data_IF_901289911561
#
_entry.id   IF_901289911561
#
_cell.length_a   1.000
_cell.length_b   1.000
_cell.length_c   1.000
_cell.angle_alpha   90.00
_cell.angle_beta   90.00
_cell.angle_gamma   90.00
#
_symmetry.space_group_name_H-M   'P 1'
#
loop_
_entity.id
_entity.type
_entity.pdbx_description
1 polymer ?
#
# COMPACT_ATOMS: atom_id res chain seq x y z
N UNK A 1 28.74 2.28 -11.50
CA UNK A 1 26.86 3.16 -11.34
C UNK A 1 26.91 4.20 -11.33
N UNK A 2 26.33 4.49 -12.12
CA UNK A 2 26.03 6.16 -12.91
C UNK A 2 25.71 6.98 -11.50
N UNK A 3 25.60 8.02 -11.27
CA UNK A 3 25.37 9.06 -10.13
C UNK A 3 24.43 9.23 -10.00
N UNK A 4 23.49 9.30 -11.19
CA UNK A 4 21.65 9.24 -10.86
C UNK A 4 21.85 7.87 -9.72
N UNK A 5 21.91 6.49 -10.45
CA UNK A 5 21.59 5.38 -9.66
C UNK A 5 21.75 5.41 -8.51
N UNK A 6 22.46 5.77 -8.20
CA UNK A 6 23.44 5.97 -6.41
C UNK A 6 22.67 6.54 -5.52
N UNK A 7 21.77 8.11 -6.18
CA UNK A 7 20.68 8.30 -5.66
C UNK A 7 19.86 8.01 -5.35
N UNK A 8 19.12 7.43 -6.49
CA UNK A 8 18.30 6.55 -6.61
C UNK A 8 18.38 5.66 -5.01
N UNK A 9 19.25 4.90 -4.96
CA UNK A 9 19.24 3.74 -3.72
C UNK A 9 19.31 4.12 -2.69
N UNK A 10 20.54 5.60 -2.48
CA UNK A 10 20.36 6.37 -1.28
C UNK A 10 18.82 6.49 -1.08
N UNK A 11 17.91 7.60 -1.80
CA UNK A 11 16.56 7.81 -1.54
C UNK A 11 16.16 6.64 -1.01
N UNK A 12 15.87 5.33 -2.27
CA UNK A 12 15.22 4.21 -1.14
C UNK A 12 15.25 3.86 0.03
N UNK A 13 16.88 3.83 0.47
CA UNK A 13 17.30 3.24 1.50
C UNK A 13 16.74 4.12 2.50
N UNK A 14 16.61 5.77 2.31
CA UNK A 14 15.76 6.63 3.44
C UNK A 14 14.53 6.36 3.71
N UNK A 15 14.28 6.15 2.97
CA UNK A 15 12.72 6.08 2.67
C UNK A 15 11.82 4.91 3.57
N UNK A 16 12.72 3.41 3.30
CA UNK A 16 12.83 2.21 3.59
C UNK A 16 12.86 2.35 5.46
N UNK A 17 14.29 2.80 5.25
CA UNK A 17 14.14 3.36 7.01
C UNK A 17 13.37 3.99 7.95
N UNK A 18 12.84 5.03 6.68
CA UNK A 18 11.76 6.31 7.97
C UNK A 18 10.41 5.27 7.98
N UNK A 19 9.91 5.02 7.15
CA UNK A 19 8.46 3.92 7.11
C UNK A 19 8.77 2.42 8.33
N UNK A 20 9.96 1.88 7.91
CA UNK A 20 10.27 1.03 8.90
C UNK A 20 10.30 1.02 9.97
N UNK A 21 10.68 2.73 10.81
CA UNK A 21 10.40 2.70 11.93
C UNK A 21 9.01 3.29 12.65
N UNK A 22 8.60 3.90 11.78
CA UNK A 22 7.08 4.18 11.74
C UNK A 22 6.19 2.77 12.06
N UNK A 23 6.25 1.88 11.25
CA UNK A 23 5.61 0.56 10.99
C UNK A 23 6.63 -0.18 12.55
N UNK A 24 7.31 0.17 13.27
CA UNK A 24 7.99 -0.48 14.50
C UNK A 24 7.32 0.10 15.38
N UNK A 25 7.18 1.58 15.76
CA UNK A 25 6.45 2.18 16.51
C UNK A 25 4.78 2.23 16.70
N UNK A 26 4.13 1.76 15.74
CA UNK A 26 2.80 1.93 14.69
C UNK A 26 1.90 2.65 15.54
N UNK A 27 2.92 4.21 15.51
CA UNK A 27 1.91 5.93 15.72
C UNK A 27 1.62 6.34 14.17
N UNK A 28 0.61 7.14 14.42
CA UNK A 28 0.38 8.06 13.04
C UNK A 28 1.40 9.24 12.57
N UNK A 29 1.29 9.71 11.47
CA UNK A 29 2.16 10.73 11.52
C UNK A 29 1.08 12.13 11.68
N UNK A 30 -0.11 11.77 11.78
CA UNK A 30 -1.05 12.95 11.92
C UNK A 30 -2.02 13.01 12.82
N UNK A 31 -1.47 14.14 13.54
CA UNK A 31 -2.01 14.98 15.09
C UNK A 31 -3.24 14.82 14.69
N UNK A 32 -4.53 14.61 15.34
CA UNK A 32 -5.75 14.62 14.86
C UNK A 32 -6.56 16.35 14.56
N UNK A 33 -5.45 16.95 14.79
CA UNK A 33 -5.96 18.31 14.76
C UNK A 33 -5.52 19.08 13.43
N UNK A 34 -4.74 18.50 12.44
CA UNK A 34 -4.08 19.51 11.67
C UNK A 34 -4.40 18.96 10.28
N UNK A 35 -4.63 17.59 9.43
CA UNK A 35 -4.88 17.35 8.07
C UNK A 35 -5.86 17.07 7.63
N UNK A 36 -6.80 16.36 8.79
CA UNK A 36 -7.92 15.38 8.18
C UNK A 36 -9.21 16.23 8.80
N UNK A 37 -10.60 16.69 8.22
CA UNK A 37 -11.74 17.25 8.48
C UNK A 37 -12.20 15.62 9.52
N UNK A 38 -13.31 16.65 10.64
CA UNK A 38 -13.70 15.69 11.64
C UNK A 38 -14.45 14.19 11.41
N UNK A 39 -14.81 13.71 10.06
CA UNK A 39 -15.74 12.36 9.65
C UNK A 39 -14.92 11.37 9.49
N UNK A 40 -13.39 11.13 9.67
CA UNK A 40 -13.17 9.79 9.58
C UNK A 40 -12.67 8.85 11.10
N UNK A 41 -13.71 7.96 11.05
CA UNK A 41 -13.73 7.31 12.04
C UNK A 41 -12.48 6.06 11.37
N UNK A 42 -11.39 5.97 11.76
CA UNK A 42 -10.34 5.09 11.56
C UNK A 42 -10.55 3.90 12.04
N UNK A 43 -10.62 2.89 11.11
CA UNK A 43 -11.72 1.76 11.26
C UNK A 43 -11.37 0.79 10.09
N UNK A 44 -10.20 0.68 9.29
CA UNK A 44 -9.86 0.38 8.32
C UNK A 44 -8.34 -1.07 9.10
N UNK A 45 -7.95 -2.01 8.72
CA UNK A 45 -6.98 -2.97 9.31
C UNK A 45 -5.83 -2.11 8.18
N UNK A 46 -4.85 -2.20 8.95
CA UNK A 46 -3.42 -1.26 8.33
C UNK A 46 -3.41 0.28 8.29
N UNK A 47 -4.75 0.61 8.71
CA UNK A 47 -4.63 2.29 9.15
C UNK A 47 -3.59 2.77 9.67
N UNK A 48 -2.28 3.06 9.58
CA UNK A 48 -1.46 4.25 10.36
C UNK A 48 -1.74 5.36 10.40
N UNK A 49 -2.55 6.02 9.78
CA UNK A 49 -2.28 7.65 9.44
C UNK A 49 -1.80 8.28 8.55
N UNK A 50 -1.19 7.57 7.92
CA UNK A 50 -0.66 7.92 6.51
C UNK A 50 -0.92 8.33 5.32
N UNK A 51 -2.10 7.89 4.84
CA UNK A 51 -2.75 7.97 4.22
C UNK A 51 -3.54 9.11 3.77
N UNK A 52 -2.86 9.68 2.55
CA UNK A 52 -3.56 11.08 2.15
C UNK A 52 -4.57 10.91 1.31
N UNK A 53 -5.68 10.25 0.68
CA UNK A 53 -6.68 10.29 0.64
C UNK A 53 -7.27 8.70 0.58
N UNK A 54 -8.32 8.76 -0.08
CA UNK A 54 -9.12 7.31 -0.53
C UNK A 54 -8.97 6.91 -1.71
N UNK A 55 -7.97 6.06 -2.50
CA UNK A 55 -7.77 6.13 -3.72
C UNK A 55 -9.16 4.96 -4.28
N UNK A 56 -9.32 4.11 -3.82
CA UNK A 56 -10.33 3.17 -3.60
C UNK A 56 -11.48 3.92 -4.02
N UNK A 57 -11.98 4.58 -2.96
CA UNK A 57 -13.52 5.45 -3.30
C UNK A 57 -13.51 6.00 -4.09
N UNK A 58 -12.60 6.29 -5.36
CA UNK A 58 -12.36 7.70 -7.10
C UNK A 58 -12.32 6.46 -7.62
N UNK A 59 -11.45 4.92 -7.15
CA UNK A 59 -11.19 4.31 -8.50
C UNK A 59 -13.14 3.22 -9.26
N UNK A 60 -12.99 3.20 -10.22
CA UNK A 60 -14.11 2.34 -11.15
C UNK A 60 -13.11 0.78 -10.50
N UNK A 61 -13.06 0.04 -9.46
CA UNK A 61 -13.14 -1.26 -8.90
C UNK A 61 -14.64 -1.81 -8.95
N UNK A 62 -14.22 -3.22 -9.73
CA UNK A 62 -15.62 -3.75 -9.99
C UNK A 62 -15.23 -5.12 -9.19
N UNK A 63 -16.45 -5.81 -8.88
CA UNK A 63 -16.47 -7.38 -8.61
C UNK A 63 -15.56 -8.32 -9.37
N UNK A 64 -14.58 -8.66 -8.96
CA UNK A 64 -13.98 -10.24 -9.36
C UNK A 64 -12.69 -9.07 -10.60
N UNK A 65 -11.99 -8.13 -9.76
CA UNK A 65 -11.28 -7.08 -10.59
C UNK A 65 -9.51 -7.79 -9.58
N UNK A 66 -8.68 -8.19 -10.48
CA UNK A 66 -7.08 -7.72 -9.73
C UNK A 66 -6.83 -6.83 -9.55
N UNK A 67 -6.87 -6.03 -8.32
CA UNK A 67 -6.58 -4.84 -7.80
C UNK A 67 -4.80 -4.66 -7.13
N UNK A 68 -3.75 -3.65 -8.18
CA UNK A 68 -3.10 -3.65 -7.01
C UNK A 68 -2.55 -2.52 -6.64
N UNK A 69 -1.83 -2.17 -5.37
CA UNK A 69 -1.33 -0.94 -4.67
C UNK A 69 -0.11 -1.15 -4.13
N UNK A 70 0.28 0.14 -5.17
CA UNK A 70 1.61 0.92 -4.96
C UNK A 70 2.10 1.06 -3.85
N UNK A 71 3.16 0.71 -3.25
CA UNK A 71 3.32 0.79 -1.96
C UNK A 71 2.90 0.84 -0.94
N UNK A 72 2.30 -0.15 -0.78
CA UNK A 72 0.69 -0.23 0.07
C UNK A 72 1.01 -0.22 1.86
N UNK A 73 2.30 -0.33 2.59
CA UNK A 73 2.10 -0.10 3.86
C UNK A 73 1.90 -0.95 4.45
N UNK A 74 1.08 -1.24 5.57
CA UNK A 74 0.58 -2.02 6.11
C UNK A 74 -1.21 -2.26 5.92
N UNK A 75 -1.28 -2.08 4.62
CA UNK A 75 -2.28 -2.77 3.64
C UNK A 75 -3.73 -2.12 3.71
N UNK A 76 -3.83 -0.78 4.41
CA UNK A 76 -5.38 -0.13 4.35
C UNK A 76 -6.08 -0.52 3.11
N UNK A 77 -5.13 0.46 1.91
CA UNK A 77 -6.10 0.51 0.60
C UNK A 77 -6.11 -0.98 0.09
N UNK A 78 -5.80 -1.51 0.12
CA UNK A 78 -5.45 -3.38 0.01
C UNK A 78 -6.90 -3.90 0.68
N UNK A 79 -6.59 -4.04 1.97
CA UNK A 79 -8.01 -4.46 2.63
C UNK A 79 -9.28 -3.21 2.38
N UNK A 80 -9.51 -2.44 1.89
CA UNK A 80 -10.65 -1.45 1.07
C UNK A 80 -10.99 -2.69 -0.10
N UNK A 81 -9.91 -2.53 -0.90
CA UNK A 81 -10.13 -2.98 -2.60
C UNK A 81 -10.63 -4.60 -2.37
N UNK A 82 -9.86 -5.44 -1.06
CA UNK A 82 -10.51 -6.42 -1.23
C UNK A 82 -11.76 -6.46 -0.94
N UNK A 83 -12.56 -5.78 0.21
CA UNK A 83 -13.93 -5.89 0.44
C UNK A 83 -14.28 -5.86 -0.62
N UNK A 84 -14.23 -4.60 -1.86
CA UNK A 84 -15.38 -4.13 -2.77
C UNK A 84 -15.21 -5.03 -3.90
N UNK A 85 -13.98 -5.94 -4.41
CA UNK A 85 -13.85 -6.64 -5.55
C UNK A 85 -14.53 -8.33 -5.13
N UNK A 86 -14.82 -8.07 -3.58
CA UNK A 86 -15.43 -9.48 -3.11
C UNK A 86 -14.51 -10.70 -3.10
N UNK A 87 -14.95 -11.88 -3.26
CA UNK A 87 -14.61 -13.22 -2.94
C UNK A 87 -14.18 -13.55 -4.35
N UNK A 88 -14.38 -13.32 -5.47
CA UNK A 88 -14.48 -13.81 -6.97
C UNK A 88 -12.86 -13.08 -7.10
N UNK A 89 -12.11 -11.54 -6.64
CA UNK A 89 -11.43 -10.43 -7.13
C UNK A 89 -9.97 -11.53 -5.91
N UNK A 90 -8.84 -10.66 -6.67
CA UNK A 90 -7.86 -10.35 -5.72
C UNK A 90 -7.94 -9.26 -5.41
N UNK A 91 -6.75 -9.00 -4.37
CA UNK A 91 -6.19 -7.88 -4.08
C UNK A 91 -4.43 -8.11 -4.06
N UNK A 92 -3.99 -7.11 -4.18
CA UNK A 92 -2.41 -7.29 -4.22
C UNK A 92 -1.55 -6.07 -3.54
N UNK A 93 -1.34 -6.25 -2.16
CA UNK A 93 0.05 -5.06 -2.42
C UNK A 93 1.48 -5.26 -2.39
N UNK A 94 2.13 -4.42 -2.85
CA UNK A 94 3.67 -4.50 -3.11
C UNK A 94 4.18 -3.19 -2.31
N UNK A 95 5.24 -3.61 -1.14
CA UNK A 95 5.87 -2.82 -1.13
C UNK A 95 7.31 -3.00 -0.61
N UNK A 96 7.88 -1.91 -0.53
CA UNK A 96 9.35 -2.60 -0.52
C UNK A 96 9.95 -2.65 1.31
N UNK A 97 9.18 -2.50 2.09
CA UNK A 97 9.65 -2.54 3.59
C UNK A 97 9.44 -3.70 4.34
N UNK A 98 10.65 -4.38 4.80
CA UNK A 98 10.11 -5.46 5.49
C UNK A 98 9.38 -5.48 7.01
N UNK A 99 9.32 -4.23 7.54
CA UNK A 99 8.76 -4.09 8.28
C UNK A 99 6.81 -3.99 8.29
N UNK A 100 6.74 -3.02 7.03
CA UNK A 100 5.29 -2.79 6.43
C UNK A 100 4.84 -4.00 6.32
N UNK A 101 5.86 -5.31 5.69
CA UNK A 101 4.98 -6.17 5.23
C UNK A 101 4.30 -7.08 6.13
N UNK A 102 5.30 -7.29 7.37
CA UNK A 102 5.34 -8.02 8.32
C UNK A 102 4.09 -7.25 8.70
N UNK A 103 3.72 -6.34 9.13
CA UNK A 103 2.49 -5.77 9.87
C UNK A 103 1.31 -6.00 8.96
N UNK A 104 1.88 -5.97 7.61
CA UNK A 104 0.52 -6.46 6.70
C UNK A 104 0.30 -7.51 6.92
N UNK A 105 1.14 -8.31 7.30
CA UNK A 105 0.55 -10.11 7.16
C UNK A 105 -0.15 -9.86 8.50
N UNK A 106 0.20 -9.28 9.67
CA UNK A 106 -0.56 -9.61 10.92
C UNK A 106 -1.91 -9.05 10.53
N UNK A 107 -2.08 -8.02 9.84
CA UNK A 107 -3.53 -7.33 9.65
C UNK A 107 -4.14 -8.54 8.32
N UNK A 108 -3.48 -9.40 8.10
CA UNK A 108 -4.29 -10.08 6.98
C UNK A 108 -4.83 -11.35 7.93
N UNK A 109 -4.71 -11.43 9.26
CA UNK A 109 -5.19 -12.48 9.93
C UNK A 109 -6.57 -11.54 10.83
N UNK A 110 -6.03 -10.70 11.28
CA UNK A 110 -7.69 -9.87 11.53
C UNK A 110 -8.43 -9.29 10.29
N UNK A 111 -8.39 -8.87 9.33
CA UNK A 111 -8.99 -9.37 7.96
C UNK A 111 -9.60 -10.18 7.66
N UNK A 112 -9.25 -11.18 7.69
CA UNK A 112 -9.61 -12.88 7.74
C UNK A 112 -10.72 -13.17 8.52
N UNK A 113 -10.68 -12.36 9.90
CA UNK A 113 -11.67 -13.29 10.41
C UNK A 113 -12.67 -12.00 11.10
N UNK A 114 -12.69 -10.63 10.67
CA UNK A 114 -13.55 -9.84 10.59
C UNK A 114 -14.46 -9.88 9.02
N UNK A 115 -13.67 -10.63 8.07
CA UNK A 115 -14.50 -10.17 6.80
C UNK A 115 -15.50 -12.23 6.48
N UNK A 116 -14.53 -12.71 6.87
CA UNK A 116 -14.51 -14.33 6.57
C UNK A 116 -13.86 -14.05 4.33
N UNK A 117 -12.77 -13.01 4.17
CA UNK A 117 -11.93 -13.10 2.91
C UNK A 117 -10.85 -13.43 3.40
N UNK A 118 -10.26 -14.35 2.56
CA UNK A 118 -8.72 -14.29 2.44
C UNK A 118 -8.02 -14.04 0.84
N UNK A 119 -8.84 -12.85 0.05
CA UNK A 119 -8.55 -12.58 -1.42
C UNK A 119 -7.26 -11.37 -1.38
N UNK A 120 -6.38 -11.23 -0.42
CA UNK A 120 -5.59 -10.65 -0.30
C UNK A 120 -3.78 -10.96 -0.49
N UNK A 121 -2.95 -10.59 -0.98
CA UNK A 121 -1.82 -10.54 -0.71
C UNK A 121 -0.92 -9.86 -0.73
N UNK A 122 0.78 -10.01 -0.29
CA UNK A 122 1.73 -9.11 -0.22
C UNK A 122 3.21 -9.57 -0.66
N UNK A 123 3.73 -8.47 -1.60
CA UNK A 123 4.38 -8.99 -2.26
C UNK A 123 5.52 -8.04 -2.07
N UNK A 124 7.07 -8.31 -1.69
CA UNK A 124 8.43 -7.58 -1.67
C UNK A 124 8.50 -6.75 -3.04
N UNK A 125 8.60 -6.00 -3.15
CA UNK A 125 9.27 -5.03 -4.59
C UNK A 125 9.38 -3.53 -4.57
N UNK A 126 9.95 -2.86 -5.61
CA UNK A 126 9.61 -1.66 -5.27
C UNK A 126 8.89 -1.34 -7.38
N UNK A 127 8.41 0.38 -6.80
CA UNK A 127 7.21 0.39 -7.90
C UNK A 127 8.07 0.39 -9.37
N UNK A 128 9.22 0.81 -9.40
CA UNK A 128 10.39 1.20 -10.66
C UNK A 128 10.68 -0.93 -11.24
N UNK A 129 9.94 -2.04 -10.19
CA UNK A 129 10.29 -3.24 -10.18
C UNK A 129 9.23 -4.50 -9.75
N UNK A 130 7.98 -4.17 -10.47
CA UNK A 130 6.79 -4.42 -9.99
C UNK A 130 6.96 -6.41 -10.19
N UNK A 131 6.60 -6.66 -8.42
CA UNK A 131 6.77 -8.41 -8.74
C UNK A 131 5.38 -9.05 -9.34
N UNK A 132 4.88 -7.99 -10.39
CA UNK A 132 3.53 -8.65 -10.99
C UNK A 132 4.10 -9.23 -12.70
N UNK A 133 3.18 -10.13 -13.25
CA UNK A 133 3.09 -10.78 -14.87
C UNK A 133 2.24 -9.64 -15.56
N UNK A 134 2.72 -9.51 -16.60
CA UNK A 134 2.10 -8.61 -17.52
C UNK A 134 0.82 -9.07 -18.42
N UNK A 135 -0.14 -8.24 -17.56
CA UNK A 135 -1.54 -8.90 -18.33
C UNK A 135 -2.29 -9.39 -16.74
N UNK A 136 -1.49 -9.19 -15.59
CA UNK A 136 -2.47 -10.01 -14.27
C UNK A 136 -2.92 -9.09 -13.43
N UNK A 137 -3.38 -7.33 -13.80
CA UNK A 137 -3.77 -6.75 -13.13
C UNK A 137 -4.90 -6.32 -14.05
N UNK A 138 -5.95 -5.74 -13.53
CA UNK A 138 -7.28 -5.09 -14.23
C UNK A 138 -7.30 -3.50 -13.58
N UNK A 139 -6.61 -3.43 -12.26
CA UNK A 139 -6.88 -1.84 -11.78
C UNK A 139 -5.24 -1.92 -11.13
N UNK A 140 -4.50 -0.58 -11.10
CA UNK A 140 -3.72 -0.01 -10.27
C UNK A 140 -4.08 0.59 -9.38
N UNK A 141 -3.93 1.18 -8.20
CA UNK A 141 -4.46 2.12 -7.05
C UNK A 141 -3.01 2.52 -6.72
N UNK A 142 -2.82 3.54 -6.24
CA UNK A 142 -1.21 4.09 -5.48
C UNK A 142 -1.88 5.37 -4.32
N UNK A 143 -1.15 5.28 -3.00
CA UNK A 143 -1.10 6.32 -2.11
C UNK A 143 0.05 6.88 -1.90
N UNK A 144 0.46 8.15 -2.17
CA UNK A 144 1.33 9.22 -1.83
C UNK A 144 2.84 8.31 -1.78
N UNK A 145 3.26 7.41 -3.15
CA UNK A 145 4.08 6.56 -2.89
C UNK A 145 5.28 7.21 -4.12
N UNK A 146 4.38 7.48 -5.55
CA UNK A 146 4.60 7.57 -6.77
C UNK A 146 6.11 8.81 -6.79
N UNK A 147 5.20 9.67 -5.64
CA UNK A 147 6.48 10.88 -5.34
C UNK A 147 7.60 10.88 -4.79
N UNK A 148 8.00 9.52 -4.40
CA UNK A 148 9.31 9.29 -3.66
C UNK A 148 9.55 8.55 -4.77
N UNK A 149 9.43 8.10 -6.11
CA UNK A 149 10.65 7.52 -6.92
C UNK A 149 11.23 8.51 -7.64
N UNK A 150 12.61 8.25 -7.63
CA UNK A 150 13.58 8.54 -8.84
C UNK A 150 13.49 8.24 -9.87
N UNK A 151 12.78 7.66 -9.98
CA UNK A 151 12.29 7.07 -11.98
C UNK A 151 10.87 7.17 -12.25
N UNK A 152 9.95 8.23 -12.35
CA UNK A 152 8.96 8.10 -12.51
C UNK A 152 8.42 7.18 -13.84
N UNK A 153 9.25 7.60 -14.26
CA UNK A 153 9.31 6.45 -16.10
C UNK A 153 9.39 5.01 -16.10
N UNK A 154 9.73 4.52 -14.96
CA UNK A 154 9.93 3.23 -14.80
C UNK A 154 8.63 2.71 -14.07
N UNK A 155 7.89 3.45 -12.98
CA UNK A 155 6.68 3.08 -12.56
C UNK A 155 5.06 3.06 -13.78
N UNK A 156 5.58 4.11 -14.53
CA UNK A 156 4.65 3.94 -15.61
C UNK A 156 5.25 3.41 -17.10
#
# INVERSE_FOLDING_TARGET
MSSKAKAAEETHELVRKAYGEVAKKQSSCCEPASCCGPTQKAVSEGDLGLSCGDPVAFSQIMPGDVVLDLGSGAGKDVFLAARRIGPSGKAIGVDMTDEMLALAGKNVEKFKASTGLGNVEFRKGRIEALPVKSGEVDVIISNCVINLSQDKAKVF
#
